data_IF_517617582399
#
_entry.id   IF_517617582399
#
_cell.length_a   1.000
_cell.length_b   1.000
_cell.length_c   1.000
_cell.angle_alpha   90.00
_cell.angle_beta   90.00
_cell.angle_gamma   90.00
#
_symmetry.space_group_name_H-M   'P 1'
#
loop_
_entity.id
_entity.type
_entity.pdbx_description
1 polymer ?
#
# COMPACT_ATOMS: atom_id res chain seq x y z
N UNK A 1 3.05 -21.30 -1.27
CA UNK A 1 3.01 -19.46 -1.25
C UNK A 1 1.82 -19.11 -1.61
N UNK A 2 1.66 -18.29 -1.13
CA UNK A 2 0.32 -17.31 -1.26
C UNK A 2 0.75 -16.01 -2.18
N UNK A 3 -0.21 -15.38 -2.68
CA UNK A 3 -0.08 -14.20 -3.20
C UNK A 3 -1.58 -13.37 -3.72
N UNK A 4 -1.98 -12.33 -3.03
CA UNK A 4 -2.71 -11.48 -3.54
C UNK A 4 -2.52 -9.96 -4.00
N UNK A 5 -3.01 -9.29 -4.93
CA UNK A 5 -3.19 -8.20 -5.24
C UNK A 5 -4.64 -7.52 -4.70
N UNK A 6 -4.84 -5.95 -4.80
CA UNK A 6 -5.79 -5.29 -4.39
C UNK A 6 -5.34 -4.08 -5.40
N UNK A 7 -6.44 -3.77 -6.92
CA UNK A 7 -6.11 -2.48 -7.37
C UNK A 7 -7.17 -1.39 -7.20
N UNK A 8 -7.00 -0.37 -7.38
CA UNK A 8 -7.81 0.83 -6.87
C UNK A 8 -7.69 1.52 -8.50
N UNK A 9 -9.08 1.82 -8.61
CA UNK A 9 -8.85 2.53 -9.83
C UNK A 9 -8.69 4.27 -8.99
N UNK A 10 -8.05 4.84 -8.87
CA UNK A 10 -6.89 6.02 -8.01
C UNK A 10 -5.83 5.97 -8.42
N UNK A 11 -5.05 6.99 -8.84
CA UNK A 11 -3.73 7.43 -8.91
C UNK A 11 -3.63 8.68 -9.16
N UNK A 12 -2.22 9.00 -9.65
CA UNK A 12 -1.92 10.96 -9.77
C UNK A 12 -3.41 11.43 -10.46
N UNK A 13 -3.80 11.05 -11.46
CA UNK A 13 -4.44 11.49 -12.34
C UNK A 13 -5.62 12.19 -11.26
N UNK A 14 -5.95 11.53 -10.31
CA UNK A 14 -7.09 11.82 -9.13
C UNK A 14 -6.83 12.69 -8.36
N UNK A 15 -5.30 13.34 -7.83
CA UNK A 15 -4.59 14.34 -7.30
C UNK A 15 -5.62 15.49 -7.18
N UNK A 16 -5.93 16.04 -6.26
CA UNK A 16 -6.75 17.54 -6.31
C UNK A 16 -5.03 18.21 -6.67
N UNK A 17 -5.24 19.60 -7.52
CA UNK A 17 -4.22 20.66 -8.63
C UNK A 17 -3.43 20.66 -7.03
N UNK A 18 -3.95 21.22 -5.80
CA UNK A 18 -3.12 21.49 -4.98
C UNK A 18 -2.31 21.02 -4.24
N UNK A 19 -2.72 19.68 -4.19
CA UNK A 19 -2.48 18.44 -3.52
C UNK A 19 -1.24 17.07 -4.53
N UNK A 20 -1.10 17.40 -4.80
CA UNK A 20 -0.01 16.48 -6.06
C UNK A 20 0.47 15.08 -5.36
N UNK A 21 0.41 14.25 -6.04
CA UNK A 21 1.03 12.91 -4.37
C UNK A 21 0.76 12.38 -3.81
N UNK A 22 -1.03 12.83 -3.67
CA UNK A 22 -1.72 12.47 -2.45
C UNK A 22 -1.95 11.18 -2.35
N UNK A 23 -2.04 10.38 -3.78
CA UNK A 23 -2.60 8.90 -3.98
C UNK A 23 -0.92 7.95 -3.75
N UNK A 24 -0.17 8.70 -3.91
CA UNK A 24 1.35 7.97 -3.77
C UNK A 24 1.42 8.40 -2.20
N UNK A 25 1.28 9.10 -1.59
CA UNK A 25 1.34 9.42 -0.17
C UNK A 25 0.46 8.45 0.81
N UNK A 26 -0.85 8.55 -0.15
CA UNK A 26 -1.61 7.58 0.98
C UNK A 26 -1.05 6.20 0.55
N UNK A 27 -0.52 5.43 -0.33
CA UNK A 27 0.42 4.59 -0.85
C UNK A 27 1.16 4.25 0.27
N UNK A 28 2.12 5.12 1.00
CA UNK A 28 3.18 4.82 1.49
C UNK A 28 2.46 4.71 3.15
N UNK A 29 1.62 5.55 3.49
CA UNK A 29 0.89 5.35 4.42
C UNK A 29 0.19 4.04 4.59
N UNK A 30 -0.45 3.35 4.19
CA UNK A 30 -1.27 2.19 4.17
C UNK A 30 -0.77 1.16 4.64
N UNK A 31 0.96 0.99 4.69
CA UNK A 31 1.66 0.15 5.51
C UNK A 31 2.15 0.56 6.81
N UNK A 32 1.56 1.68 7.14
CA UNK A 32 2.37 2.28 8.71
C UNK A 32 0.96 1.79 9.60
N UNK A 33 0.08 0.89 9.31
CA UNK A 33 -0.90 0.47 10.52
C UNK A 33 -2.03 1.17 10.44
N UNK A 34 -2.77 0.74 11.07
CA UNK A 34 -4.16 0.79 10.96
C UNK A 34 -5.28 0.63 12.48
N UNK A 35 -6.35 1.66 12.77
CA UNK A 35 -7.08 1.55 13.54
C UNK A 35 -6.96 -0.15 14.97
N UNK A 36 -6.82 -1.37 14.29
CA UNK A 36 -6.91 -2.67 14.44
C UNK A 36 -5.45 -2.89 14.90
N UNK A 37 -4.20 -2.22 14.25
CA UNK A 37 -2.92 -2.35 14.32
C UNK A 37 -1.94 -1.28 14.54
N UNK A 38 -2.24 -0.61 15.47
CA UNK A 38 -1.57 0.82 15.35
C UNK A 38 0.19 0.92 15.14
N UNK A 39 0.29 -0.19 15.27
CA UNK A 39 2.26 -0.16 15.54
C UNK A 39 2.61 -0.52 14.02
N UNK A 40 3.12 0.96 13.41
CA UNK A 40 3.46 1.08 11.91
C UNK A 40 4.56 0.44 11.45
N UNK A 41 4.86 -0.60 12.10
CA UNK A 41 5.79 -1.73 11.36
C UNK A 41 4.88 -3.61 12.15
N UNK A 42 3.80 -3.44 12.31
CA UNK A 42 2.86 -4.56 12.78
C UNK A 42 3.14 -5.30 11.16
N UNK A 43 3.01 -4.56 9.97
CA UNK A 43 2.29 -5.27 8.56
C UNK A 43 3.87 -6.33 8.36
N UNK A 44 4.87 -5.21 8.34
CA UNK A 44 6.10 -5.72 7.76
C UNK A 44 6.55 -6.64 8.46
N UNK A 45 6.34 -6.86 10.30
CA UNK A 45 7.09 -7.81 11.15
C UNK A 45 6.27 -9.12 10.52
N UNK A 46 4.95 -9.26 10.54
CA UNK A 46 3.73 -10.61 9.94
C UNK A 46 4.52 -10.80 8.97
N UNK A 47 5.23 -10.37 7.79
CA UNK A 47 5.28 -11.04 6.32
C UNK A 47 6.74 -11.64 6.85
N UNK A 48 7.58 -10.24 7.04
CA UNK A 48 8.66 -11.29 7.66
C UNK A 48 9.05 -12.69 8.12
N UNK A 49 8.07 -12.96 9.17
CA UNK A 49 8.01 -13.83 10.33
C UNK A 49 7.67 -14.85 9.55
N UNK A 50 7.11 -14.66 8.23
CA UNK A 50 6.29 -15.85 7.72
C UNK A 50 7.19 -15.99 6.30
N UNK A 51 8.25 -15.22 6.10
CA UNK A 51 9.26 -14.97 5.03
C UNK A 51 8.42 -14.50 3.75
N UNK A 52 7.87 -14.12 3.97
CA UNK A 52 6.86 -12.94 2.67
C UNK A 52 7.77 -11.74 2.60
N UNK A 53 6.65 -10.97 1.85
CA UNK A 53 7.03 -9.98 1.03
C UNK A 53 5.69 -9.16 0.75
N UNK A 54 5.99 -7.73 0.66
CA UNK A 54 4.81 -7.05 0.27
C UNK A 54 5.58 -5.84 -0.88
N UNK A 55 4.81 -4.92 -1.73
CA UNK A 55 4.84 -3.91 -2.61
C UNK A 55 3.77 -3.24 -2.67
N UNK A 56 4.16 -2.17 -3.30
CA UNK A 56 2.89 -0.99 -4.01
C UNK A 56 3.27 -0.26 -4.75
N UNK A 57 2.73 0.05 -6.00
CA UNK A 57 3.08 1.19 -6.61
C UNK A 57 1.26 2.35 -7.14
N UNK A 58 2.19 3.33 -7.43
CA UNK A 58 0.92 4.21 -7.60
C UNK A 58 0.85 4.42 -9.19
N UNK A 59 0.40 4.77 -9.96
CA UNK A 59 -0.16 4.90 -11.52
C UNK A 59 -0.73 6.07 -11.77
N UNK A 60 -1.13 6.36 -12.95
CA UNK A 60 -1.62 7.62 -13.50
C UNK A 60 -3.57 7.67 -12.85
N UNK A 61 -3.48 5.61 -13.30
CA UNK A 61 -5.09 6.17 -13.14
C UNK A 61 -5.67 4.87 -11.80
N UNK A 62 -4.37 4.14 -11.61
CA UNK A 62 -4.82 2.73 -10.32
C UNK A 62 -2.94 3.00 -9.88
N UNK A 63 -3.98 2.35 -8.34
CA UNK A 63 -2.68 2.08 -7.02
C UNK A 63 -2.89 0.66 -7.26
N UNK A 64 -1.95 0.51 -6.99
CA UNK A 64 -1.96 -1.74 -7.05
C UNK A 64 -1.01 -1.79 -5.51
N UNK A 65 -1.29 -2.85 -4.58
CA UNK A 65 -0.97 -2.99 -3.60
C UNK A 65 -0.93 -4.84 -3.90
N UNK A 66 -0.26 -5.72 -3.16
CA UNK A 66 0.39 -6.52 -3.67
C UNK A 66 0.90 -7.16 -2.77
N UNK A 67 1.28 -8.36 -1.90
CA UNK A 67 1.78 -9.32 -1.06
C UNK A 67 2.10 -10.53 -1.56
N UNK A 68 3.26 -11.55 -1.07
CA UNK A 68 3.04 -12.95 -1.10
C UNK A 68 3.49 -13.64 0.17
N UNK A 69 3.04 -14.51 0.59
CA UNK A 69 3.82 -15.14 2.19
C UNK A 69 3.81 -17.01 1.55
#
# INVERSE_FOLDING_TARGET
MAYASLTVNVGTFNDPMHRQGLAHLVEHMVFRGSKKYPISKAYDEHLTKHGGMCNAYTEFEKTTFHFEI
#
